data_IF_648644376605
#
_entry.id   IF_648644376605
#
_cell.length_a   1.000
_cell.length_b   1.000
_cell.length_c   1.000
_cell.angle_alpha   90.00
_cell.angle_beta   90.00
_cell.angle_gamma   90.00
#
_symmetry.space_group_name_H-M   'P 1'
#
loop_
_entity.id
_entity.type
_entity.pdbx_description
1 polymer ?
#
# COMPACT_ATOMS: atom_id res chain seq x y z
N UNK A 1 -13.35 -2.51 -7.37
CA UNK A 1 -14.92 -2.10 -7.32
C UNK A 1 -15.39 -1.33 -6.07
N UNK A 2 -14.63 -2.03 -5.08
CA UNK A 2 -14.95 -0.92 -3.52
C UNK A 2 -14.59 0.25 -3.34
N UNK A 3 -13.71 1.13 -3.93
CA UNK A 3 -13.40 2.44 -4.41
C UNK A 3 -14.29 2.93 -5.18
N UNK A 4 -15.01 2.53 -6.39
CA UNK A 4 -15.97 2.95 -6.74
C UNK A 4 -17.08 2.81 -6.05
N UNK A 5 -17.66 1.66 -5.27
CA UNK A 5 -18.89 1.80 -4.54
C UNK A 5 -18.45 2.42 -2.99
N UNK A 6 -17.01 3.15 -2.87
CA UNK A 6 -17.37 3.98 -1.28
C UNK A 6 -17.90 5.57 -2.47
N UNK A 7 -17.59 6.05 -3.19
CA UNK A 7 -17.77 7.38 -4.04
C UNK A 7 -19.52 7.37 -4.47
N UNK A 8 -19.65 6.12 -5.06
CA UNK A 8 -20.96 5.81 -5.32
C UNK A 8 -22.05 5.80 -3.86
N UNK A 9 -21.64 4.87 -2.62
CA UNK A 9 -22.27 4.89 -1.61
C UNK A 9 -22.48 5.95 -1.22
N UNK A 10 -21.32 7.25 -0.79
CA UNK A 10 -21.51 8.38 0.08
C UNK A 10 -22.31 9.22 -1.16
N UNK A 11 -22.85 9.72 -2.58
CA UNK A 11 -23.39 10.27 -3.31
C UNK A 11 -24.65 9.02 -3.81
N UNK A 12 -24.26 8.64 -4.45
CA UNK A 12 -25.72 8.01 -5.43
C UNK A 12 -26.57 6.81 -5.09
N UNK A 13 -26.18 6.12 -4.18
CA UNK A 13 -27.03 4.89 -2.94
C UNK A 13 -28.02 5.16 -3.11
N UNK A 14 -28.66 6.05 -2.46
CA UNK A 14 -29.84 6.15 -2.20
C UNK A 14 -30.85 6.25 -3.54
N UNK A 15 -30.41 6.49 -4.58
CA UNK A 15 -31.13 6.17 -6.01
C UNK A 15 -30.71 5.43 -6.97
N UNK A 16 -29.59 4.42 -6.49
CA UNK A 16 -29.32 3.39 -7.36
C UNK A 16 -29.76 1.69 -6.24
N UNK A 17 -30.41 2.13 -5.62
CA UNK A 17 -30.52 0.82 -4.87
C UNK A 17 -31.91 0.30 -5.17
N UNK A 18 -32.67 -0.39 -5.44
CA UNK A 18 -33.91 -1.24 -5.47
C UNK A 18 -34.07 -2.30 -4.39
N UNK A 19 -35.17 -2.13 -3.47
CA UNK A 19 -35.47 -2.61 -2.76
C UNK A 19 -36.80 -4.13 -3.15
N UNK A 20 -36.09 -5.10 -4.20
CA UNK A 20 -36.59 -5.55 -4.52
C UNK A 20 -36.69 -6.98 -3.99
N UNK A 21 -35.60 -7.74 -3.29
CA UNK A 21 -35.51 -8.99 -3.43
C UNK A 21 -36.22 -9.55 -1.28
N UNK A 22 -36.71 -10.22 -1.69
CA UNK A 22 -37.13 -10.80 -0.43
C UNK A 22 -36.90 -12.21 0.23
N UNK A 23 -36.08 -12.03 1.28
CA UNK A 23 -35.79 -13.07 1.52
C UNK A 23 -36.99 -14.17 2.86
N UNK A 24 -38.01 -13.55 2.80
CA UNK A 24 -39.04 -14.42 3.40
C UNK A 24 -39.46 -15.00 2.35
N UNK A 25 -39.87 -14.78 1.34
CA UNK A 25 -40.70 -15.36 0.37
C UNK A 25 -39.92 -16.90 -0.40
N UNK A 26 -39.03 -17.49 0.19
CA UNK A 26 -38.65 -18.41 -0.08
C UNK A 26 -38.98 -19.71 0.49
N UNK A 27 -40.30 -19.88 1.18
CA UNK A 27 -41.41 -21.14 1.58
C UNK A 27 -42.09 -21.55 0.23
N UNK A 28 -42.48 -20.20 -0.77
CA UNK A 28 -43.38 -21.04 -1.85
C UNK A 28 -42.29 -21.62 -2.49
N UNK A 29 -42.13 -22.38 -3.34
CA UNK A 29 -41.31 -22.61 -3.97
C UNK A 29 -42.03 -22.83 -5.74
N UNK A 30 -43.27 -22.39 -5.80
CA UNK A 30 -43.94 -22.23 -7.35
C UNK A 30 -43.68 -20.68 -7.81
N UNK A 31 -43.39 -19.66 -7.10
CA UNK A 31 -43.00 -18.61 -7.57
C UNK A 31 -41.69 -17.98 -7.24
N UNK A 32 -40.32 -18.01 -9.01
CA UNK A 32 -39.70 -17.50 -9.01
C UNK A 32 -38.08 -17.87 -8.91
N UNK A 33 -37.49 -18.45 -9.41
CA UNK A 33 -35.94 -18.71 -10.11
C UNK A 33 -35.36 -17.21 -9.98
N UNK A 34 -36.61 -16.27 -9.50
CA UNK A 34 -35.68 -14.56 -10.24
C UNK A 34 -34.07 -14.98 -9.32
N UNK A 35 -33.12 -14.78 -10.26
CA UNK A 35 -31.95 -14.63 -9.81
C UNK A 35 -31.67 -12.88 -9.39
N UNK A 36 -30.85 -12.31 -7.85
CA UNK A 36 -31.10 -11.66 -8.09
C UNK A 36 -30.50 -10.39 -8.68
N UNK A 37 -31.42 -8.78 -8.91
CA UNK A 37 -30.55 -8.13 -9.94
C UNK A 37 -29.49 -7.55 -10.12
N UNK A 38 -28.53 -7.67 -10.85
CA UNK A 38 -27.24 -7.38 -10.58
C UNK A 38 -26.78 -6.27 -11.78
N UNK A 39 -25.79 -5.08 -11.20
CA UNK A 39 -25.10 -4.28 -12.41
C UNK A 39 -23.88 -5.22 -12.11
N UNK A 40 -24.02 -4.70 -14.17
CA UNK A 40 -22.35 -5.41 -14.59
C UNK A 40 -21.45 -5.25 -14.35
N UNK A 41 -21.23 -4.03 -13.52
CA UNK A 41 -19.81 -4.17 -12.72
C UNK A 41 -19.72 -3.23 -11.57
N UNK A 42 -20.91 -3.02 -10.68
CA UNK A 42 -21.22 -2.71 -9.32
C UNK A 42 -21.80 -3.65 -8.25
N UNK A 43 -22.56 -5.00 -8.51
CA UNK A 43 -22.71 -5.86 -7.78
C UNK A 43 -24.16 -6.08 -7.81
N UNK A 44 -24.58 -5.96 -6.54
CA UNK A 44 -26.36 -6.45 -6.73
C UNK A 44 -26.81 -5.58 -6.26
N UNK A 45 -28.16 -4.91 -6.78
CA UNK A 45 -28.82 -3.70 -6.87
C UNK A 45 -29.77 -3.76 -5.67
N UNK A 46 -30.03 -4.93 -4.64
CA UNK A 46 -30.24 -4.75 -3.40
C UNK A 46 -29.38 -4.81 -2.22
N UNK A 47 -29.75 -3.66 -0.97
CA UNK A 47 -28.79 -3.49 -0.64
C UNK A 47 -28.42 -4.44 0.25
N UNK A 48 -29.75 -5.25 1.32
CA UNK A 48 -29.84 -5.61 1.95
C UNK A 48 -29.27 -7.25 1.73
N UNK A 49 -29.13 -7.74 0.46
CA UNK A 49 -28.36 -8.80 -0.04
C UNK A 49 -27.02 -8.53 -0.27
N UNK A 50 -26.58 -7.25 -1.01
CA UNK A 50 -25.04 -6.89 -0.74
C UNK A 50 -24.74 -6.60 0.17
N UNK A 51 -25.07 -6.24 1.87
CA UNK A 51 -24.64 -6.23 2.61
C UNK A 51 -24.58 -7.44 3.60
N UNK A 52 -24.96 -8.54 3.78
CA UNK A 52 -24.90 -10.23 3.94
C UNK A 52 -24.04 -10.67 3.04
N UNK A 53 -23.99 -10.31 1.29
CA UNK A 53 -22.77 -10.82 0.72
C UNK A 53 -21.86 -10.67 1.23
N UNK A 54 -21.17 -8.86 1.13
CA UNK A 54 -19.92 -8.69 1.92
C UNK A 54 -19.90 -9.04 3.45
N UNK A 55 -20.64 -9.24 4.26
CA UNK A 55 -20.50 -9.77 5.61
C UNK A 55 -19.45 -11.40 5.65
N UNK A 56 -20.72 -12.17 4.88
CA UNK A 56 -20.02 -13.46 4.75
C UNK A 56 -18.38 -13.43 3.51
N UNK A 57 -18.75 -12.48 2.82
CA UNK A 57 -17.00 -12.33 1.83
C UNK A 57 -16.25 -11.54 3.04
N UNK A 58 -16.65 -10.96 3.97
CA UNK A 58 -15.14 -11.05 5.16
C UNK A 58 -14.82 -11.40 5.92
N UNK A 59 -15.71 -12.58 6.02
CA UNK A 59 -15.82 -13.75 7.09
C UNK A 59 -14.52 -14.95 6.23
N UNK A 60 -14.87 -14.80 4.95
CA UNK A 60 -14.51 -16.00 4.44
C UNK A 60 -13.26 -15.93 3.31
N UNK A 61 -12.75 -14.36 3.35
CA UNK A 61 -11.73 -13.79 3.02
C UNK A 61 -10.43 -13.57 3.98
N UNK A 62 -11.29 -13.55 5.34
CA UNK A 62 -10.24 -13.52 6.52
C UNK A 62 -8.52 -13.53 6.66
N UNK A 63 -8.32 -15.21 6.12
CA UNK A 63 -7.03 -15.68 5.98
C UNK A 63 -6.28 -14.75 4.93
N UNK A 64 -6.87 -14.80 3.59
CA UNK A 64 -6.05 -13.50 2.27
C UNK A 64 -5.98 -12.22 3.20
N UNK A 65 -7.02 -11.91 3.68
CA UNK A 65 -6.49 -10.15 4.04
C UNK A 65 -5.36 -10.33 4.97
N UNK A 66 -5.32 -10.84 6.22
CA UNK A 66 -4.82 -11.28 6.89
C UNK A 66 -2.95 -11.29 6.34
N UNK A 67 -2.72 -12.39 5.93
CA UNK A 67 -1.69 -12.57 4.77
C UNK A 67 -1.13 -11.59 3.87
N UNK A 68 -2.27 -10.23 2.94
CA UNK A 68 -1.94 -9.52 2.58
C UNK A 68 -0.99 -8.86 3.45
N UNK A 69 -1.71 -8.01 4.55
CA UNK A 69 -0.97 -7.48 5.89
C UNK A 69 0.71 -7.69 6.15
N UNK A 70 0.44 -9.18 6.73
CA UNK A 70 1.81 -9.72 6.78
C UNK A 70 3.11 -9.95 5.78
N UNK A 71 2.37 -10.03 4.63
CA UNK A 71 3.48 -9.88 3.25
C UNK A 71 3.83 -8.68 2.97
N UNK A 72 3.01 -7.69 2.65
CA UNK A 72 3.11 -6.27 2.77
C UNK A 72 4.31 -5.57 3.86
N UNK A 73 3.91 -6.43 5.10
CA UNK A 73 4.72 -6.12 6.71
C UNK A 73 6.05 -6.64 6.33
N UNK A 74 6.06 -7.61 5.58
CA UNK A 74 7.41 -8.34 5.48
C UNK A 74 8.36 -7.58 4.70
N UNK A 75 7.35 -7.37 3.21
CA UNK A 75 8.27 -6.94 1.97
C UNK A 75 8.90 -5.40 1.89
N UNK A 76 8.18 -4.53 3.22
CA UNK A 76 8.68 -3.44 3.46
C UNK A 76 9.83 -3.38 4.87
N UNK A 77 9.38 -4.31 5.84
CA UNK A 77 10.97 -4.87 6.66
C UNK A 77 12.06 -5.19 5.67
N UNK A 78 11.65 -6.12 4.88
CA UNK A 78 13.16 -6.95 3.87
C UNK A 78 13.63 -5.35 2.83
N UNK A 79 12.71 -4.35 2.62
CA UNK A 79 13.29 -3.02 1.80
C UNK A 79 14.78 -2.96 2.62
N UNK A 80 14.62 -2.16 3.86
CA UNK A 80 16.04 -1.42 4.47
C UNK A 80 17.06 -2.46 4.65
N UNK A 81 16.65 -3.53 5.01
CA UNK A 81 17.94 -4.58 5.15
C UNK A 81 18.66 -5.19 3.81
N UNK A 82 17.64 -5.39 2.76
CA UNK A 82 18.20 -5.21 1.36
C UNK A 82 19.23 -3.72 0.92
N UNK A 83 18.12 -2.76 1.28
CA UNK A 83 19.44 -1.16 1.22
C UNK A 83 20.68 -1.57 1.62
N UNK A 84 20.56 -2.14 3.10
CA UNK A 84 21.72 -1.71 3.94
C UNK A 84 22.83 -3.16 3.23
N UNK A 85 22.43 -4.11 3.14
CA UNK A 85 23.51 -5.30 2.02
C UNK A 85 23.86 -4.94 1.20
N UNK A 86 23.49 -3.90 0.18
CA UNK A 86 23.99 -3.62 -0.91
C UNK A 86 24.66 -2.28 -1.19
N UNK A 87 23.96 -1.19 0.12
CA UNK A 87 24.72 -0.39 0.51
C UNK A 87 25.98 -0.38 0.94
N UNK A 88 26.24 -1.14 1.93
CA UNK A 88 27.25 -1.85 2.54
C UNK A 88 28.40 -2.13 1.84
N UNK A 89 27.70 -3.60 1.40
CA UNK A 89 29.04 -3.71 -0.02
C UNK A 89 29.66 -2.78 -1.10
N UNK A 90 28.80 -1.74 -1.74
CA UNK A 90 28.94 -0.93 -2.32
C UNK A 90 30.24 -0.02 -1.76
N UNK A 91 29.60 0.53 -0.03
CA UNK A 91 30.71 1.58 0.70
C UNK A 91 32.41 1.44 0.88
N UNK A 92 32.18 -0.56 1.01
CA UNK A 92 33.15 -1.35 1.35
C UNK A 92 33.96 -1.47 0.47
N UNK A 93 33.66 -1.62 -0.97
CA UNK A 93 34.10 -1.66 -2.81
C UNK A 93 34.93 -0.33 -2.80
N UNK A 94 33.94 0.27 -2.75
CA UNK A 94 34.55 2.08 -2.88
C UNK A 94 35.90 2.55 -1.94
N UNK A 95 35.47 2.38 -0.32
CA UNK A 95 36.61 2.38 0.32
C UNK A 95 37.65 1.46 -0.16
N UNK A 96 37.36 0.10 -0.29
CA UNK A 96 38.66 -0.57 -0.85
C UNK A 96 39.65 0.11 -1.63
N UNK A 97 38.46 0.68 -3.28
CA UNK A 97 39.19 1.27 -4.14
C UNK A 97 40.12 2.83 -3.67
N UNK A 98 39.38 2.93 -2.67
CA UNK A 98 39.89 4.65 -2.60
C UNK A 98 41.44 4.27 -1.90
N UNK A 99 41.34 3.36 -1.12
CA UNK A 99 42.42 2.56 -0.42
C UNK A 99 43.70 2.41 -1.88
N UNK A 100 43.40 1.74 -2.51
CA UNK A 100 44.47 1.38 -3.63
C UNK A 100 45.12 2.52 -4.30
N UNK A 101 44.15 3.69 -4.60
CA UNK A 101 44.85 4.82 -5.33
C UNK A 101 46.04 5.54 -4.60
N UNK A 102 46.53 5.81 -5.69
CA UNK A 102 47.86 6.76 -5.00
C UNK A 102 47.39 8.26 -5.02
N UNK A 103 48.60 8.38 -3.81
CA UNK A 103 48.45 9.96 -3.38
C UNK A 103 48.09 10.82 -4.26
N UNK A 104 48.29 11.03 -5.25
CA UNK A 104 48.22 12.50 -6.33
C UNK A 104 46.31 11.89 -7.14
N UNK A 105 46.10 10.91 -7.01
CA UNK A 105 44.59 10.53 -7.26
C UNK A 105 43.79 10.78 -6.35
N UNK A 106 44.30 10.28 -5.06
CA UNK A 106 43.39 10.85 -4.02
C UNK A 106 43.10 12.03 -3.64
N UNK A 107 44.25 12.84 -4.17
CA UNK A 107 44.15 14.74 -4.25
C UNK A 107 43.17 15.04 -5.14
N UNK A 108 43.37 14.84 -6.96
CA UNK A 108 42.45 14.59 -7.36
C UNK A 108 41.08 14.20 -7.31
N UNK A 109 41.00 13.01 -6.81
CA UNK A 109 39.84 12.50 -6.04
C UNK A 109 39.13 13.71 -5.30
N UNK A 110 39.50 14.26 -4.56
CA UNK A 110 38.96 15.26 -3.32
C UNK A 110 38.75 16.47 -3.81
N UNK A 111 39.20 17.30 -5.18
CA UNK A 111 39.27 18.56 -5.36
C UNK A 111 38.01 18.18 -6.62
N UNK A 112 37.93 17.03 -7.65
CA UNK A 112 36.83 16.77 -8.45
C UNK A 112 35.51 16.11 -7.63
N UNK A 113 35.44 15.97 -6.16
CA UNK A 113 34.44 16.00 -5.32
C UNK A 113 33.85 17.77 -4.90
N UNK A 114 33.10 18.05 -5.66
CA UNK A 114 33.35 19.84 -5.07
C UNK A 114 32.50 19.30 -3.61
N UNK A 115 33.36 20.05 -2.66
CA UNK A 115 33.10 20.01 -1.22
C UNK A 115 31.92 20.86 -0.91
N UNK A 116 30.78 20.26 -0.54
CA UNK A 116 29.52 21.14 -0.78
C UNK A 116 28.78 20.48 -1.36
N UNK A 117 28.73 19.42 -2.51
CA UNK A 117 27.62 18.43 -3.32
C UNK A 117 26.72 17.89 -2.57
N UNK A 118 27.13 16.92 -1.82
CA UNK A 118 26.90 15.85 -1.16
C UNK A 118 25.99 16.25 0.33
N UNK A 119 26.50 17.33 0.76
CA UNK A 119 25.60 18.03 1.80
C UNK A 119 24.55 18.91 1.62
N UNK A 120 25.13 19.35 0.59
CA UNK A 120 23.36 20.47 -0.39
C UNK A 120 22.50 19.60 -1.15
N UNK A 121 23.01 18.38 -1.49
CA UNK A 121 21.50 17.63 -1.91
C UNK A 121 21.41 16.35 -0.74
N UNK A 122 22.22 16.02 0.04
CA UNK A 122 21.85 14.72 0.96
C UNK A 122 21.89 15.24 2.46
N UNK A 123 21.61 16.16 2.79
CA UNK A 123 21.09 16.82 4.42
C UNK A 123 20.29 16.29 4.55
N UNK A 124 20.08 14.89 5.64
CA UNK A 124 18.94 14.68 6.19
C UNK A 124 17.92 14.03 5.21
N UNK A 125 18.12 13.78 3.53
CA UNK A 125 17.36 12.91 2.99
C UNK A 125 17.11 11.32 3.45
N UNK A 126 18.67 10.89 4.19
CA UNK A 126 18.46 9.12 3.86
C UNK A 126 17.56 9.28 5.57
N UNK A 127 17.56 10.27 6.50
CA UNK A 127 17.42 10.15 8.23
C UNK A 127 15.43 10.37 7.39
N UNK A 128 15.28 11.01 6.61
CA UNK A 128 13.29 11.92 6.58
C UNK A 128 13.16 10.52 5.19
N UNK A 129 13.94 9.99 4.31
CA UNK A 129 12.68 8.72 4.21
C UNK A 129 12.97 7.28 4.79
N UNK A 130 14.03 7.16 5.84
CA UNK A 130 13.93 6.31 6.79
C UNK A 130 12.71 6.49 7.41
N UNK A 131 12.57 7.82 8.03
CA UNK A 131 11.24 7.98 8.88
C UNK A 131 10.24 7.72 8.46
N UNK A 132 9.90 8.24 6.86
CA UNK A 132 8.38 7.99 6.36
C UNK A 132 8.13 6.61 6.12
N UNK A 133 9.41 5.68 5.78
CA UNK A 133 9.32 4.06 5.55
C UNK A 133 9.01 3.56 7.19
N UNK A 134 9.13 4.17 7.99
CA UNK A 134 8.75 3.85 9.02
C UNK A 134 7.63 3.83 9.78
N UNK A 135 6.98 5.51 9.29
CA UNK A 135 5.61 5.54 9.19
C UNK A 135 5.12 4.62 8.67
N UNK A 136 5.37 4.53 6.92
CA UNK A 136 4.47 3.25 6.60
C UNK A 136 4.17 2.18 7.27
N UNK A 137 5.23 1.30 7.50
CA UNK A 137 5.57 0.38 8.27
C UNK A 137 4.47 0.28 9.48
N UNK A 138 4.63 1.07 10.60
CA UNK A 138 4.34 1.42 11.53
C UNK A 138 2.03 1.89 10.88
N UNK A 139 1.72 2.10 9.96
CA UNK A 139 0.24 2.20 9.53
C UNK A 139 0.02 0.72 9.39
N UNK A 140 1.05 0.30 9.03
CA UNK A 140 0.46 -1.41 7.74
C UNK A 140 0.31 -1.93 9.37
N UNK A 141 0.90 -2.21 10.32
CA UNK A 141 1.47 -2.54 11.99
C UNK A 141 -0.31 -2.30 12.37
N UNK A 142 -0.68 -1.17 12.65
CA UNK A 142 -2.06 -0.62 13.12
C UNK A 142 -3.19 -1.09 12.62
N UNK A 143 -3.00 -0.98 11.05
CA UNK A 143 -4.22 -1.71 10.31
C UNK A 143 -4.26 -2.86 10.09
N UNK A 144 -3.39 -3.71 10.40
CA UNK A 144 -3.36 -5.39 10.55
C UNK A 144 -3.39 -5.50 12.04
N UNK A 145 -3.53 -4.72 13.11
CA UNK A 145 -4.00 -4.94 14.35
C UNK A 145 -5.48 -4.37 14.54
N UNK A 146 -5.59 -3.49 14.01
CA UNK A 146 -7.42 -2.84 13.99
C UNK A 146 -8.17 -4.32 13.10
N UNK A 147 -8.07 -4.87 12.34
CA UNK A 147 -8.38 -5.98 11.09
C UNK A 147 -8.69 -7.12 12.01
N UNK A 148 -7.39 -7.59 12.69
CA UNK A 148 -7.27 -8.59 13.57
C UNK A 148 -8.55 -8.14 14.96
N UNK A 149 -8.16 -6.93 15.63
CA UNK A 149 -9.09 -6.78 16.64
C UNK A 149 -10.51 -6.55 16.26
N UNK A 150 -11.25 -6.23 15.15
CA UNK A 150 -12.49 -6.09 14.46
C UNK A 150 -12.87 -7.70 14.35
N UNK A 151 -12.09 -8.64 13.73
CA UNK A 151 -12.44 -10.20 13.90
C UNK A 151 -12.57 -10.80 14.92
N UNK A 152 -11.94 -10.39 16.15
CA UNK A 152 -11.66 -11.01 17.21
C UNK A 152 -13.02 -10.67 17.86
N UNK A 153 -13.00 -9.04 18.19
CA UNK A 153 -13.95 -8.53 19.11
C UNK A 153 -15.32 -8.45 18.57
N UNK A 154 -16.60 -9.36 19.30
CA UNK A 154 -17.68 -9.14 18.67
C UNK A 154 -18.33 -7.66 19.16
N UNK A 155 -17.64 -6.91 19.66
CA UNK A 155 -18.28 -5.78 19.84
C UNK A 155 -18.44 -4.71 18.19
N UNK A 156 -17.64 -5.41 17.63
CA UNK A 156 -17.31 -4.87 16.27
C UNK A 156 -17.81 -6.01 15.50
N UNK A 157 -18.55 -6.85 15.32
CA UNK A 157 -19.64 -7.59 14.38
C UNK A 157 -20.09 -7.03 13.15
N UNK A 158 -21.04 -5.49 13.58
CA UNK A 158 -21.73 -4.62 12.95
C UNK A 158 -20.79 -4.05 12.04
N UNK A 159 -19.41 -3.84 12.01
CA UNK A 159 -18.66 -3.06 11.57
C UNK A 159 -17.70 -3.63 10.91
N UNK A 160 -17.85 -5.06 10.64
CA UNK A 160 -17.20 -5.85 9.96
C UNK A 160 -16.54 -5.80 8.37
N UNK A 161 -17.82 -4.90 7.49
CA UNK A 161 -17.73 -4.52 6.68
C UNK A 161 -17.04 -3.80 6.11
N UNK A 162 -16.38 -2.36 7.33
CA UNK A 162 -15.21 -1.94 7.71
C UNK A 162 -14.18 -2.04 6.88
N UNK A 163 -13.77 -3.65 7.50
CA UNK A 163 -12.58 -3.84 6.75
C UNK A 163 -12.03 -3.74 5.45
N UNK A 164 -13.13 -3.70 4.55
CA UNK A 164 -12.95 -3.77 3.24
C UNK A 164 -12.54 -2.23 2.91
N UNK A 165 -13.04 -1.35 3.54
CA UNK A 165 -12.44 0.30 3.52
C UNK A 165 -11.08 0.49 4.08
N UNK A 166 -10.84 0.20 4.77
CA UNK A 166 -9.55 -0.01 5.74
C UNK A 166 -8.37 -0.18 5.16
N UNK A 167 -8.66 -1.80 4.89
CA UNK A 167 -7.62 -2.29 3.79
C UNK A 167 -7.54 -1.95 2.57
N UNK A 168 -7.98 -1.33 2.12
CA UNK A 168 -7.79 -0.58 0.58
C UNK A 168 -7.24 0.87 0.47
N UNK A 169 -7.83 1.44 2.04
CA UNK A 169 -7.24 2.88 2.21
C UNK A 169 -5.71 2.90 2.94
N UNK A 170 -5.40 1.96 3.39
CA UNK A 170 -4.05 1.44 3.93
C UNK A 170 -3.23 1.36 2.68
N UNK A 171 -3.43 0.62 1.74
CA UNK A 171 -2.74 0.50 0.39
C UNK A 171 -2.88 1.39 -0.40
N UNK A 172 -3.58 2.56 -0.61
CA UNK A 172 -3.88 4.01 -1.27
C UNK A 172 -2.84 4.65 -0.59
N UNK A 173 -2.59 4.82 0.70
CA UNK A 173 -1.56 5.79 1.51
C UNK A 173 -0.26 5.43 0.72
N UNK A 174 -0.05 4.12 1.12
CA UNK A 174 0.89 3.25 0.56
C UNK A 174 1.37 3.85 -1.07
N UNK A 175 0.38 3.69 -1.98
CA UNK A 175 0.79 4.03 -3.60
C UNK A 175 0.75 5.37 -3.45
N UNK A 176 0.88 6.68 -3.09
CA UNK A 176 0.46 8.04 -2.38
C UNK A 176 2.30 8.02 -1.92
N UNK A 177 2.66 7.04 -0.92
CA UNK A 177 3.84 7.42 -0.45
C UNK A 177 5.00 6.59 -1.42
N UNK A 178 4.77 5.63 -2.21
CA UNK A 178 5.48 5.33 -3.17
C UNK A 178 5.28 6.03 -4.57
N UNK A 179 4.70 6.89 -4.76
CA UNK A 179 4.59 7.61 -5.97
C UNK A 179 5.79 9.11 -5.51
N UNK A 180 5.38 9.26 -4.33
CA UNK A 180 6.12 10.32 -3.73
C UNK A 180 7.46 9.97 -3.69
N UNK A 181 7.98 8.74 -3.36
CA UNK A 181 9.24 8.56 -3.08
C UNK A 181 10.10 8.45 -4.75
N UNK A 182 9.48 7.64 -5.37
CA UNK A 182 9.38 7.83 -6.76
C UNK A 182 9.78 8.93 -7.79
N UNK A 183 9.14 9.98 -7.35
CA UNK A 183 9.24 11.23 -8.30
C UNK A 183 10.68 12.37 -7.03
N UNK A 184 10.78 12.10 -6.07
CA UNK A 184 11.73 12.63 -5.38
C UNK A 184 12.99 11.87 -5.74
N UNK A 185 13.28 10.79 -5.89
CA UNK A 185 14.47 9.67 -5.80
C UNK A 185 14.39 9.69 -7.86
N UNK A 186 13.29 10.22 -8.60
CA UNK A 186 13.74 10.32 -10.05
C UNK A 186 14.45 11.52 -10.09
N UNK A 187 14.18 12.63 -9.23
CA UNK A 187 15.08 14.15 -9.78
C UNK A 187 16.36 14.08 -9.39
N UNK A 188 16.85 13.45 -8.18
CA UNK A 188 18.50 12.72 -8.10
C UNK A 188 19.00 11.60 -9.19
N UNK A 189 18.09 11.09 -9.10
CA UNK A 189 18.71 9.60 -10.72
C UNK A 189 18.73 10.46 -11.75
N UNK A 190 17.81 11.66 -12.21
CA UNK A 190 18.32 12.26 -13.75
C UNK A 190 19.10 12.88 -13.83
N UNK A 191 19.45 13.67 -12.24
CA UNK A 191 20.83 14.31 -12.52
C UNK A 191 22.36 13.56 -12.71
N UNK A 192 22.53 12.45 -12.76
CA UNK A 192 23.43 11.32 -12.11
C UNK A 192 23.46 10.25 -13.62
N UNK A 193 22.06 10.29 -14.40
CA UNK A 193 22.15 9.06 -15.06
C UNK A 193 21.40 9.37 -16.48
N UNK A 194 20.79 11.16 -16.91
CA UNK A 194 20.22 11.62 -17.26
C UNK A 194 18.99 11.06 -17.65
N UNK A 195 17.87 11.53 -18.81
CA UNK A 195 16.41 11.35 -18.52
C UNK A 195 15.90 9.77 -18.60
N UNK A 196 16.59 9.08 -18.65
CA UNK A 196 16.16 7.91 -18.53
C UNK A 196 16.74 7.19 -17.08
N UNK A 197 17.31 7.96 -16.09
CA UNK A 197 17.82 7.52 -14.94
C UNK A 197 16.87 6.64 -13.97
N UNK A 198 15.29 7.17 -14.21
CA UNK A 198 14.40 6.18 -13.38
C UNK A 198 14.42 4.81 -14.00
N UNK A 199 15.13 4.45 -14.72
CA UNK A 199 15.32 3.06 -14.94
C UNK A 199 15.91 1.97 -13.68
N UNK A 200 16.72 2.64 -12.94
CA UNK A 200 17.32 2.28 -11.93
C UNK A 200 16.79 2.13 -10.97
N UNK A 201 15.77 2.80 -10.84
CA UNK A 201 15.07 3.09 -9.31
C UNK A 201 13.42 1.73 -9.12
#
# INVERSE_FOLDING_TARGET
MVFLDVLVNYGCRRWLHEEDYSFDEGGDKTRSSSRPSQYPLLGFKDRHLEDEYLEHLVVASRARIILAYVTAILLYASGPFAFMCVDYDLLMWLEQLYRFMSDEQKEDFKESIPEGRWSKYFPNSWSTLYAFLCLVLVMFILGLVAVVCMYQMKRFEKYRTWIFYITPAMYLLYMVYAGFRFAYNNQSYNTWFGPAGWVFV
#
